data_IF_968973810583
#
_entry.id   IF_968973810583
#
_cell.length_a   1.000
_cell.length_b   1.000
_cell.length_c   1.000
_cell.angle_alpha   90.00
_cell.angle_beta   90.00
_cell.angle_gamma   90.00
#
_symmetry.space_group_name_H-M   'P 1'
#
loop_
_entity.id
_entity.type
_entity.pdbx_description
1 polymer ?
#
# COMPACT_ATOMS: atom_id res chain seq x y z
N UNK A 1 16.26 16.14 0.06
CA UNK A 1 15.13 15.71 -0.03
C UNK A 1 14.28 16.17 -1.40
N UNK A 2 14.55 17.07 -1.79
CA UNK A 2 13.84 17.74 -3.50
C UNK A 2 13.57 16.21 -4.30
N UNK A 3 14.36 15.45 -4.60
CA UNK A 3 14.64 14.34 -5.16
C UNK A 3 13.47 13.27 -4.89
N UNK A 4 13.59 12.99 -3.83
CA UNK A 4 12.31 11.80 -3.57
C UNK A 4 10.62 12.24 -3.64
N UNK A 5 10.32 14.08 -3.90
CA UNK A 5 9.01 14.31 -3.89
C UNK A 5 9.15 14.46 -5.56
N UNK A 6 10.30 15.00 -6.05
CA UNK A 6 10.35 15.20 -7.97
C UNK A 6 10.04 13.81 -8.48
N UNK A 7 9.95 12.60 -7.52
CA UNK A 7 10.42 10.87 -8.49
C UNK A 7 8.86 9.90 -7.28
N UNK A 8 7.35 10.32 -7.59
CA UNK A 8 6.61 10.10 -6.50
C UNK A 8 6.51 8.21 -6.14
N UNK A 9 6.72 8.10 -7.26
CA UNK A 9 7.08 6.30 -7.39
C UNK A 9 7.64 5.54 -6.17
N UNK A 10 8.79 6.14 -6.09
CA UNK A 10 10.27 5.81 -5.31
C UNK A 10 9.21 5.86 -3.75
N UNK A 11 8.50 6.59 -3.38
CA UNK A 11 7.63 7.11 -1.98
C UNK A 11 6.92 5.79 -1.97
N UNK A 12 6.15 5.48 -3.34
CA UNK A 12 5.04 4.35 -3.09
C UNK A 12 6.04 2.86 -2.65
N UNK A 13 7.38 2.98 -3.61
CA UNK A 13 7.98 1.48 -3.44
C UNK A 13 8.71 0.92 -2.39
N UNK A 14 9.22 2.30 -1.35
CA UNK A 14 9.76 2.34 -0.03
C UNK A 14 8.35 1.68 1.03
N UNK A 15 7.19 2.67 0.47
CA UNK A 15 6.18 2.45 1.97
C UNK A 15 5.76 0.46 1.84
N UNK A 16 6.16 -0.08 0.49
CA UNK A 16 5.45 -1.23 0.37
C UNK A 16 6.00 -1.88 1.91
N UNK A 17 7.84 -2.41 1.62
CA UNK A 17 8.36 -2.97 2.81
C UNK A 17 8.14 -2.50 3.81
N UNK A 18 7.52 -1.04 4.48
CA UNK A 18 7.45 -0.39 5.64
C UNK A 18 6.19 -1.29 6.38
N UNK A 19 5.06 -0.98 5.06
CA UNK A 19 3.82 -1.47 5.28
C UNK A 19 3.42 -2.81 6.04
N UNK A 20 4.35 -3.76 4.92
CA UNK A 20 4.70 -5.50 4.97
C UNK A 20 5.19 -5.68 6.62
N UNK A 21 6.35 -4.48 7.07
CA UNK A 21 7.03 -4.81 8.33
C UNK A 21 5.94 -4.69 9.39
N UNK A 22 5.39 -3.70 9.41
CA UNK A 22 3.70 -3.14 9.90
C UNK A 22 3.65 -4.42 10.46
N UNK A 23 2.73 -4.61 9.19
CA UNK A 23 1.60 -5.50 8.96
C UNK A 23 2.56 -7.13 10.06
N UNK A 24 3.11 -7.75 9.66
CA UNK A 24 4.22 -9.29 10.05
C UNK A 24 4.24 -8.76 11.64
N UNK A 25 4.57 -7.56 11.74
CA UNK A 25 4.89 -7.13 13.27
C UNK A 25 3.59 -7.08 14.12
N UNK A 26 2.73 -6.43 13.88
CA UNK A 26 1.27 -6.94 14.17
C UNK A 26 0.57 -8.11 15.21
N UNK A 27 1.19 -9.40 14.34
CA UNK A 27 1.22 -10.83 14.43
C UNK A 27 -0.50 -11.37 14.17
N UNK A 28 -1.10 -11.52 15.74
CA UNK A 28 -2.19 -12.17 15.57
C UNK A 28 -3.19 -10.75 15.80
N UNK A 29 -3.06 -9.72 15.48
CA UNK A 29 -3.56 -8.77 15.85
C UNK A 29 -4.62 -8.72 14.96
N UNK A 30 -5.98 -8.21 15.35
CA UNK A 30 -6.96 -8.37 14.45
C UNK A 30 -8.06 -6.71 14.82
N UNK A 31 -8.89 -6.71 13.20
CA UNK A 31 -9.23 -5.61 13.65
C UNK A 31 -10.50 -6.02 13.87
N UNK A 32 -11.65 -5.53 15.03
CA UNK A 32 -13.17 -6.01 15.42
C UNK A 32 -13.74 -4.92 14.50
N UNK A 33 -14.38 -5.13 13.35
CA UNK A 33 -15.31 -4.03 12.62
C UNK A 33 -16.88 -4.50 12.86
N UNK A 34 -17.59 -3.00 13.25
CA UNK A 34 -19.11 -3.27 13.84
C UNK A 34 -19.77 -2.97 12.28
N UNK A 35 -20.55 -4.18 11.96
CA UNK A 35 -21.40 -3.77 10.75
C UNK A 35 -22.71 -4.06 11.51
N UNK A 36 -23.87 -3.18 11.58
CA UNK A 36 -25.11 -3.45 12.09
C UNK A 36 -25.19 -4.48 13.59
N UNK A 37 -25.31 -5.76 13.21
CA UNK A 37 -25.30 -6.70 14.49
C UNK A 37 -24.37 -7.55 14.53
N UNK A 38 -23.68 -7.17 13.46
CA UNK A 38 -23.00 -8.31 13.43
C UNK A 38 -21.66 -7.55 13.60
N UNK A 39 -20.18 -8.69 13.88
CA UNK A 39 -18.79 -8.39 13.84
C UNK A 39 -18.16 -8.82 12.82
N UNK A 40 -17.16 -7.64 11.94
CA UNK A 40 -16.14 -8.48 10.83
C UNK A 40 -15.12 -8.25 11.60
N UNK A 41 -14.33 -9.21 11.62
CA UNK A 41 -12.23 -9.55 12.34
C UNK A 41 -11.78 -9.85 11.12
N UNK A 42 -10.70 -8.64 10.88
CA UNK A 42 -9.50 -9.28 9.59
C UNK A 42 -8.25 -8.96 10.64
N UNK A 43 -7.39 -9.64 10.14
CA UNK A 43 -6.13 -9.62 10.73
C UNK A 43 -5.46 -8.35 9.88
N UNK A 44 -4.87 -7.56 10.54
CA UNK A 44 -3.92 -6.41 10.43
C UNK A 44 -3.16 -6.92 9.46
N UNK A 45 -2.41 -8.32 9.01
CA UNK A 45 -1.21 -8.56 7.74
C UNK A 45 -2.90 -8.42 6.55
N UNK A 46 -3.63 -9.23 6.57
CA UNK A 46 -4.45 -8.98 5.80
C UNK A 46 -4.35 -7.46 4.78
N UNK A 47 -4.69 -6.50 5.59
CA UNK A 47 -5.07 -4.73 5.56
C UNK A 47 -3.39 -4.91 5.20
N UNK A 48 -2.55 -4.99 5.84
CA UNK A 48 -1.13 -4.63 5.28
C UNK A 48 -0.97 -5.09 4.08
N UNK A 49 -1.11 -6.05 3.49
CA UNK A 49 -0.98 -7.51 1.98
C UNK A 49 -1.75 -5.82 1.43
N UNK A 50 -3.39 -6.15 1.32
CA UNK A 50 -4.14 -5.44 0.47
C UNK A 50 -3.23 -3.58 0.10
N UNK A 51 -3.16 -3.03 1.51
CA UNK A 51 -2.29 -1.23 1.22
C UNK A 51 -1.31 -1.93 0.24
N UNK A 52 0.06 -2.91 0.53
CA UNK A 52 0.95 -2.69 -0.44
C UNK A 52 0.94 -3.36 -1.71
N UNK A 53 -0.28 -3.79 -2.21
CA UNK A 53 -0.69 -4.68 -3.42
C UNK A 53 -1.76 -3.19 -4.28
N UNK A 54 -2.23 -2.25 -3.61
CA UNK A 54 -3.03 -1.52 -4.14
C UNK A 54 -1.46 -0.18 -4.25
N UNK A 55 -0.55 0.02 -3.54
CA UNK A 55 0.25 0.29 -4.03
C UNK A 55 1.62 0.06 -5.06
N UNK A 56 1.66 -1.53 -5.05
CA UNK A 56 2.45 -1.99 -6.69
C UNK A 56 1.44 -1.61 -7.94
N UNK A 57 0.00 -1.83 -7.77
CA UNK A 57 -0.66 -1.25 -8.70
C UNK A 57 0.00 -0.31 -9.48
N UNK A 58 -0.35 1.00 -8.18
CA UNK A 58 0.22 2.23 -8.27
C UNK A 58 1.77 2.83 -8.91
N UNK A 59 2.58 1.87 -8.36
CA UNK A 59 3.97 2.18 -9.33
C UNK A 59 4.08 1.17 -10.21
N UNK A 60 3.61 -0.08 -10.76
CA UNK A 60 3.65 -0.26 -12.16
C UNK A 60 2.52 0.34 -12.97
N UNK A 61 1.89 1.03 -12.92
CA UNK A 61 0.79 2.39 -13.50
C UNK A 61 1.84 3.45 -14.09
N UNK A 62 2.41 3.71 -13.20
CA UNK A 62 3.44 5.04 -13.01
C UNK A 62 4.60 4.77 -13.66
N UNK A 63 5.20 3.16 -13.74
CA UNK A 63 5.97 2.40 -14.50
C UNK A 63 5.73 2.56 -15.95
N UNK A 64 4.74 1.99 -16.16
CA UNK A 64 3.96 1.73 -17.41
C UNK A 64 3.97 3.10 -18.29
N UNK A 65 3.24 4.18 -17.45
CA UNK A 65 3.10 5.66 -17.87
C UNK A 65 4.63 6.37 -18.34
N UNK A 66 5.61 6.02 -17.52
CA UNK A 66 7.02 6.87 -17.84
C UNK A 66 7.80 5.66 -19.08
N UNK A 67 7.36 5.00 -19.21
CA UNK A 67 7.96 3.46 -20.42
C UNK A 67 7.34 4.05 -21.48
N UNK A 68 5.73 4.56 -21.91
CA UNK A 68 4.98 5.04 -22.70
C UNK A 68 5.10 6.86 -23.11
N UNK A 69 6.20 7.67 -22.28
CA UNK A 69 6.05 8.78 -22.69
C UNK A 69 5.20 9.46 -22.17
N UNK A 70 4.18 8.72 -21.58
CA UNK A 70 2.86 9.66 -21.47
C UNK A 70 2.71 10.32 -20.06
N UNK A 71 2.59 11.41 -19.66
CA UNK A 71 2.57 12.24 -19.07
C UNK A 71 1.02 12.04 -18.55
N UNK A 72 0.49 11.56 -17.06
CA UNK A 72 -0.40 11.30 -16.28
C UNK A 72 -0.71 13.14 -16.30
N UNK A 73 -2.15 12.93 -16.49
CA UNK A 73 -2.74 14.42 -16.42
C UNK A 73 -2.92 14.77 -15.05
#
# INVERSE_FOLDING_TARGET
MKNLINKPHLIFLLAIPIIMLIGILSGDAVLDINVHDTYYVISHFHIATLISILFGIIEIGYWIMNKANRKLS
#
